data_IF_552344382094
#
_entry.id   IF_552344382094
#
_cell.length_a   1.000
_cell.length_b   1.000
_cell.length_c   1.000
_cell.angle_alpha   90.00
_cell.angle_beta   90.00
_cell.angle_gamma   90.00
#
_symmetry.space_group_name_H-M   'P 1'
#
loop_
_entity.id
_entity.type
_entity.pdbx_description
1 polymer ?
#
# COMPACT_ATOMS: atom_id res chain seq x y z
N UNK A 1 27.91 -0.21 -1.79
CA UNK A 1 27.07 -1.02 -2.65
C UNK A 1 27.40 -1.10 -3.78
N UNK A 2 27.38 -2.31 -4.66
CA UNK A 2 27.21 -2.66 -6.09
C UNK A 2 25.66 -2.34 -6.90
N UNK A 3 25.82 -1.54 -7.67
CA UNK A 3 24.79 -1.55 -8.23
C UNK A 3 23.70 -2.93 -8.38
N UNK A 4 24.55 -4.04 -8.69
CA UNK A 4 23.80 -5.48 -9.13
C UNK A 4 22.83 -5.52 -7.24
N UNK A 5 23.71 -5.75 -6.74
CA UNK A 5 23.24 -5.48 -5.80
C UNK A 5 21.71 -4.67 -4.97
N UNK A 6 21.74 -3.42 -5.62
CA UNK A 6 20.41 -2.85 -5.06
C UNK A 6 19.14 -3.25 -5.90
N UNK A 7 19.66 -3.68 -7.26
CA UNK A 7 18.52 -4.18 -7.91
C UNK A 7 18.11 -5.72 -7.37
N UNK A 8 19.29 -6.29 -6.80
CA UNK A 8 18.75 -7.89 -6.40
C UNK A 8 17.75 -7.19 -5.23
N UNK A 9 18.16 -6.56 -4.26
CA UNK A 9 17.32 -6.33 -3.11
C UNK A 9 16.02 -5.57 -3.60
N UNK A 10 15.99 -4.70 -4.41
CA UNK A 10 14.75 -4.36 -5.25
C UNK A 10 13.85 -5.90 -6.07
N UNK A 11 14.29 -6.35 -6.63
CA UNK A 11 13.57 -7.45 -7.09
C UNK A 11 12.92 -8.64 -6.35
N UNK A 12 13.56 -9.04 -5.14
CA UNK A 12 13.24 -9.56 -4.04
C UNK A 12 12.06 -8.72 -3.44
N UNK A 13 12.41 -7.46 -3.06
CA UNK A 13 11.07 -6.61 -2.68
C UNK A 13 9.99 -6.22 -3.38
N UNK A 14 9.86 -6.34 -4.62
CA UNK A 14 8.60 -6.59 -5.70
C UNK A 14 8.31 -7.81 -5.69
N UNK A 15 8.77 -9.12 -5.72
CA UNK A 15 8.11 -10.45 -5.47
C UNK A 15 7.45 -10.56 -4.07
N UNK A 16 8.30 -10.24 -3.18
CA UNK A 16 7.54 -10.11 -1.96
C UNK A 16 6.34 -9.21 -1.60
N UNK A 17 6.27 -8.24 -2.31
CA UNK A 17 5.46 -7.94 -2.53
C UNK A 17 4.15 -7.77 -3.63
N UNK A 18 3.81 -8.16 -4.26
CA UNK A 18 3.19 -9.18 -5.28
C UNK A 18 3.01 -10.51 -4.82
N UNK A 19 3.24 -11.10 -3.95
CA UNK A 19 3.15 -12.29 -3.04
C UNK A 19 2.25 -11.75 -1.98
N UNK A 20 2.35 -11.05 -1.39
CA UNK A 20 2.01 -10.45 0.05
C UNK A 20 0.56 -9.75 -0.73
N UNK A 21 0.28 -9.15 -1.88
CA UNK A 21 -0.51 -8.42 -2.33
C UNK A 21 -1.98 -9.67 -2.74
N UNK A 22 -1.41 -10.18 -2.94
CA UNK A 22 -2.11 -12.32 -3.61
C UNK A 22 -2.67 -12.38 -2.76
N UNK A 23 -1.89 -12.44 -1.39
CA UNK A 23 -2.10 -13.65 -0.29
C UNK A 23 -3.15 -12.70 1.11
N UNK A 24 -3.36 -11.38 1.00
CA UNK A 24 -3.59 -10.16 1.67
C UNK A 24 -5.04 -9.84 1.74
N UNK A 25 -6.09 -10.81 2.22
CA UNK A 25 -7.42 -10.92 3.30
C UNK A 25 -6.78 -10.10 4.25
N UNK A 26 -5.85 -9.70 4.83
CA UNK A 26 -5.58 -8.78 6.22
C UNK A 26 -5.52 -7.63 6.57
N UNK A 27 -6.55 -7.17 7.67
CA UNK A 27 -6.52 -5.80 7.90
C UNK A 27 -4.79 -4.54 8.02
N UNK A 28 -4.30 -5.60 8.22
CA UNK A 28 -2.97 -4.75 8.59
C UNK A 28 -2.39 -3.79 7.26
N UNK A 29 -2.73 -4.27 6.18
CA UNK A 29 -2.13 -3.35 5.07
C UNK A 29 -2.16 -1.54 5.11
N UNK A 30 -3.41 -1.59 5.68
CA UNK A 30 -4.24 -0.42 5.46
C UNK A 30 -3.06 0.55 6.35
N UNK A 31 -2.40 0.09 7.64
CA UNK A 31 -1.44 0.59 8.12
C UNK A 31 0.11 0.58 7.76
N UNK A 32 0.55 -0.76 7.20
CA UNK A 32 1.65 -0.63 6.38
C UNK A 32 1.92 0.01 5.10
N UNK A 33 0.83 0.79 4.20
CA UNK A 33 1.69 1.39 2.77
C UNK A 33 1.98 2.54 3.43
N UNK A 34 0.73 3.14 4.23
CA UNK A 34 0.98 4.30 4.69
C UNK A 34 2.22 4.46 5.68
N UNK A 35 2.86 3.40 6.26
CA UNK A 35 3.77 3.90 6.95
C UNK A 35 5.18 3.60 5.93
N UNK A 36 4.89 3.03 4.81
CA UNK A 36 6.18 3.08 3.64
C UNK A 36 6.10 4.13 3.57
N UNK A 37 5.03 4.67 2.95
CA UNK A 37 5.21 5.96 2.02
C UNK A 37 5.50 7.42 2.70
N UNK A 38 5.62 7.03 4.23
CA UNK A 38 6.14 8.02 5.41
C UNK A 38 7.49 8.18 5.26
N UNK A 39 7.90 6.71 5.39
CA UNK A 39 9.47 6.01 5.22
C UNK A 39 10.24 6.76 3.85
N UNK A 40 9.71 6.62 2.75
CA UNK A 40 10.18 7.11 1.47
C UNK A 40 9.72 8.71 1.59
N UNK A 41 9.19 9.20 2.17
CA UNK A 41 9.13 10.93 2.76
C UNK A 41 9.96 11.44 3.25
N UNK A 42 10.47 10.97 4.78
CA UNK A 42 11.18 11.06 5.30
C UNK A 42 13.02 10.86 4.50
N UNK A 43 12.87 9.61 3.58
CA UNK A 43 14.11 9.26 3.61
C UNK A 43 14.84 10.35 2.58
N UNK A 44 14.16 10.48 1.43
CA UNK A 44 13.97 12.01 0.42
C UNK A 44 14.15 12.90 1.12
N UNK A 45 13.74 13.38 2.45
CA UNK A 45 13.76 14.64 2.77
C UNK A 45 14.97 14.68 3.11
N UNK A 46 15.73 13.00 4.03
CA UNK A 46 16.73 13.76 4.29
C UNK A 46 18.14 13.19 3.79
N UNK A 47 17.76 12.61 2.89
CA UNK A 47 19.40 12.63 1.59
C UNK A 47 19.19 13.41 0.73
N UNK A 48 18.39 14.87 0.60
CA UNK A 48 18.30 15.91 -0.35
C UNK A 48 17.40 15.63 -1.61
N UNK A 49 16.94 14.20 -1.73
CA UNK A 49 15.95 13.95 -2.66
C UNK A 49 15.27 15.16 -3.38
N UNK A 50 14.66 15.61 -2.70
CA UNK A 50 13.49 16.45 -2.66
C UNK A 50 14.23 18.39 -2.46
N UNK A 51 15.00 18.38 -2.93
CA UNK A 51 15.99 19.40 -2.64
C UNK A 51 15.49 20.70 -3.35
N UNK A 52 14.92 20.75 -4.80
CA UNK A 52 13.93 21.72 -5.56
C UNK A 52 12.64 21.87 -5.44
N UNK A 53 12.26 20.93 -4.43
CA UNK A 53 10.58 21.04 -3.92
C UNK A 53 10.35 21.93 -2.86
N UNK A 54 9.29 22.65 -2.47
CA UNK A 54 9.12 23.38 -1.66
C UNK A 54 8.78 22.46 -0.57
N UNK A 55 8.69 22.96 1.00
CA UNK A 55 8.36 22.22 2.04
C UNK A 55 6.72 21.93 1.80
N UNK A 56 6.13 22.78 1.77
CA UNK A 56 4.75 23.07 1.37
C UNK A 56 4.43 22.19 0.29
N UNK A 57 5.17 21.93 -0.66
CA UNK A 57 4.70 20.73 -1.45
C UNK A 57 5.13 19.42 -0.51
N UNK A 58 5.87 18.74 0.09
CA UNK A 58 5.97 18.01 0.64
C UNK A 58 4.53 17.77 1.58
N UNK A 59 4.48 18.25 2.34
CA UNK A 59 3.29 18.33 3.08
C UNK A 59 2.47 17.93 2.25
N UNK A 60 1.99 18.54 1.92
CA UNK A 60 0.57 18.36 0.84
C UNK A 60 0.95 17.08 0.05
N UNK A 61 2.00 16.58 -0.34
CA UNK A 61 1.84 15.56 -0.61
C UNK A 61 1.99 14.71 0.30
N UNK A 62 2.75 14.47 1.86
CA UNK A 62 2.26 13.33 2.58
C UNK A 62 1.06 13.22 2.77
N UNK A 63 0.26 14.46 3.01
CA UNK A 63 -1.24 14.47 3.65
C UNK A 63 -2.20 14.20 2.82
N UNK A 64 -1.86 14.18 1.46
CA UNK A 64 -2.80 14.01 0.13
C UNK A 64 -2.58 12.37 0.14
N UNK A 65 -1.44 12.35 0.34
CA UNK A 65 -0.76 10.67 -0.13
C UNK A 65 -1.42 9.55 0.87
N UNK A 66 -1.34 9.91 1.97
CA UNK A 66 -2.43 9.24 3.43
C UNK A 66 -3.33 9.26 3.05
N UNK A 67 -4.16 10.13 2.36
CA UNK A 67 -5.74 10.31 2.72
C UNK A 67 -6.22 9.37 1.57
N UNK A 68 -5.39 9.43 0.30
CA UNK A 68 -5.43 8.61 -0.89
C UNK A 68 -5.08 7.09 -0.83
N UNK A 69 -4.41 6.27 0.13
CA UNK A 69 -3.97 5.27 0.59
C UNK A 69 -4.71 4.67 1.61
N UNK A 70 -4.98 5.25 2.63
CA UNK A 70 -6.51 5.56 3.55
C UNK A 70 -7.86 4.77 2.64
N UNK A 71 -7.84 6.23 2.02
CA UNK A 71 -9.30 5.49 1.01
C UNK A 71 -9.39 4.78 0.19
N UNK A 72 -8.07 4.62 -0.77
CA UNK A 72 -8.25 3.11 -1.46
C UNK A 72 -8.16 1.78 -0.89
N UNK A 73 -7.58 1.40 0.30
CA UNK A 73 -7.63 0.79 1.61
C UNK A 73 -9.06 0.61 1.60
N UNK A 74 -9.89 1.44 2.50
CA UNK A 74 -11.38 1.66 2.41
C UNK A 74 -12.13 0.48 1.78
N UNK A 75 -12.01 1.28 0.67
CA UNK A 75 -12.61 0.96 -0.79
C UNK A 75 -12.37 -0.52 -1.17
N UNK A 76 -11.18 -1.16 -0.86
CA UNK A 76 -10.74 -2.40 -1.38
C UNK A 76 -11.70 -3.40 -0.23
N UNK A 77 -11.71 -2.93 0.74
CA UNK A 77 -11.41 -3.70 2.24
C UNK A 77 -13.76 -3.64 1.83
N UNK A 78 -14.22 -2.92 1.27
CA UNK A 78 -15.83 -2.83 1.39
C UNK A 78 -15.91 -3.41 0.30
N UNK A 79 -15.19 -3.85 -0.96
CA UNK A 79 -15.28 -4.34 -2.23
C UNK A 79 -15.52 -5.96 -1.73
N UNK A 80 -14.22 -6.05 -0.93
CA UNK A 80 -14.09 -7.55 -0.70
C UNK A 80 -15.26 -8.26 0.41
N UNK A 81 -15.66 -7.42 1.48
CA UNK A 81 -16.85 -7.72 2.02
C UNK A 81 -18.28 -8.16 1.37
N UNK A 82 -18.68 -7.28 0.27
CA UNK A 82 -19.37 -7.53 -0.72
C UNK A 82 -19.38 -8.68 -0.99
N UNK A 83 -18.71 -8.88 -1.98
CA UNK A 83 -18.31 -10.37 -2.21
C UNK A 83 -18.61 -11.38 -1.45
N UNK A 84 -17.49 -11.23 -0.59
CA UNK A 84 -17.97 -12.57 1.04
C UNK A 84 -19.59 -12.46 0.71
N UNK A 85 -20.27 -11.21 1.14
CA UNK A 85 -21.74 -11.59 1.46
C UNK A 85 -22.23 -12.40 0.40
N UNK A 86 -21.87 -11.64 -0.70
CA UNK A 86 -22.76 -12.18 -1.89
C UNK A 86 -22.34 -13.76 -2.32
N UNK A 87 -20.85 -14.75 -1.82
CA UNK A 87 -21.23 -15.34 -2.12
C UNK A 87 -21.87 -16.98 -1.05
N UNK A 88 -21.81 -16.09 0.61
CA UNK A 88 -22.65 -16.33 1.47
C UNK A 88 -24.04 -16.83 0.92
N UNK A 89 -24.85 -15.56 0.45
CA UNK A 89 -26.20 -15.69 0.00
C UNK A 89 -26.48 -16.84 -1.02
N UNK A 90 -25.08 -17.10 -1.96
CA UNK A 90 -25.37 -18.19 -2.77
C UNK A 90 -25.32 -19.34 -2.24
N UNK A 91 -24.92 -19.90 -1.17
CA UNK A 91 -24.84 -20.92 -1.24
C UNK A 91 -26.22 -21.19 0.01
N UNK A 92 -26.41 -20.32 0.96
CA UNK A 92 -27.85 -20.02 1.35
C UNK A 92 -28.63 -20.82 0.44
N UNK A 93 -28.91 -20.22 -0.56
CA UNK A 93 -29.61 -20.33 -1.89
C UNK A 93 -29.53 -21.86 -2.66
N UNK A 94 -28.41 -22.62 -2.27
CA UNK A 94 -28.10 -23.71 -3.04
C UNK A 94 -28.33 -24.41 -1.99
N UNK A 95 -28.62 -24.78 -0.64
CA UNK A 95 -28.72 -25.24 0.85
C UNK A 95 -30.40 -25.66 1.07
N UNK A 96 -30.66 -24.51 0.11
CA UNK A 96 -32.45 -24.35 -0.06
C UNK A 96 -33.03 -25.18 -1.34
#
# INVERSE_FOLDING_TARGET
MSTGMIQFLVGIGIVGMQNLLGRLNHAYWGAIFPGIFLAYLVYGYVTGLFKDGSELTLILVAVGGIAILSLAWSKGRRAMKAKRKKEMERMELLDL
#
